data_IF_322941943528
#
_entry.id   IF_322941943528
#
_cell.length_a   1.000
_cell.length_b   1.000
_cell.length_c   1.000
_cell.angle_alpha   90.00
_cell.angle_beta   90.00
_cell.angle_gamma   90.00
#
_symmetry.space_group_name_H-M   'P 1'
#
loop_
_entity.id
_entity.type
_entity.pdbx_description
1 polymer ?
#
# COMPACT_ATOMS: atom_id res chain seq x y z
N UNK A 1 -12.86 -7.95 5.50
CA UNK A 1 -11.30 -7.98 5.78
C UNK A 1 -10.31 -7.18 5.06
N UNK A 2 -10.45 -7.27 3.41
CA UNK A 2 -9.89 -7.57 2.65
C UNK A 2 -9.77 -5.85 2.04
N UNK A 3 -10.79 -5.19 2.02
CA UNK A 3 -11.24 -3.90 2.07
C UNK A 3 -10.26 -2.80 2.82
N UNK A 4 -10.67 -3.44 3.93
CA UNK A 4 -10.01 -2.71 5.12
C UNK A 4 -8.47 -2.88 5.32
N UNK A 5 -8.24 -4.37 4.90
CA UNK A 5 -6.32 -4.02 4.99
C UNK A 5 -6.07 -3.24 3.37
N UNK A 6 -6.71 -2.93 2.77
CA UNK A 6 -6.68 -2.58 1.46
C UNK A 6 -6.54 -1.03 1.84
N UNK A 7 -7.38 -0.48 2.63
CA UNK A 7 -7.59 0.85 3.37
C UNK A 7 -6.20 1.28 4.42
N UNK A 8 -5.80 0.28 5.05
CA UNK A 8 -4.72 0.21 5.72
C UNK A 8 -3.36 0.47 5.26
N UNK A 9 -3.08 -0.40 4.29
CA UNK A 9 -2.24 -0.71 3.47
C UNK A 9 -2.00 0.73 2.68
N UNK A 10 -2.72 1.76 1.68
CA UNK A 10 -3.07 2.44 1.26
C UNK A 10 -2.26 3.67 2.30
N UNK A 11 -2.61 3.95 3.69
CA UNK A 11 -2.81 4.91 4.74
C UNK A 11 -0.80 4.14 5.11
N UNK A 12 -0.64 3.24 5.03
CA UNK A 12 1.03 3.02 5.16
C UNK A 12 1.84 3.97 3.87
N UNK A 13 1.05 2.97 2.52
CA UNK A 13 2.16 3.66 1.34
C UNK A 13 1.85 5.21 1.66
N UNK A 14 1.24 6.36 1.88
CA UNK A 14 0.95 7.58 2.09
C UNK A 14 1.92 8.10 2.77
N UNK A 15 2.09 7.26 4.18
CA UNK A 15 2.75 7.88 5.46
C UNK A 15 3.85 7.48 4.57
N UNK A 16 4.43 6.38 4.58
CA UNK A 16 5.69 6.00 3.64
C UNK A 16 6.63 6.97 2.48
N UNK A 17 5.28 6.97 1.44
CA UNK A 17 6.04 8.09 0.75
C UNK A 17 6.28 9.83 1.54
N UNK A 18 5.37 10.23 2.16
CA UNK A 18 5.62 11.33 2.86
C UNK A 18 7.07 11.45 3.54
N UNK A 19 7.10 9.89 4.30
CA UNK A 19 8.44 10.11 5.53
C UNK A 19 9.87 10.28 4.13
N UNK A 20 9.67 9.36 3.34
CA UNK A 20 10.26 9.66 2.38
C UNK A 20 10.99 10.58 1.78
N UNK A 21 10.15 11.49 1.21
CA UNK A 21 10.43 13.05 0.97
C UNK A 21 10.40 13.66 2.15
N UNK A 22 10.36 13.55 3.27
CA UNK A 22 10.56 14.71 4.49
C UNK A 22 9.84 15.27 4.54
N UNK A 23 8.23 15.22 4.70
CA UNK A 23 7.28 15.92 4.66
C UNK A 23 6.05 15.29 5.98
N UNK A 24 4.73 16.32 5.92
CA UNK A 24 4.43 15.76 7.12
C UNK A 24 3.05 15.25 6.26
N UNK A 25 2.12 14.65 7.30
CA UNK A 25 0.72 14.28 6.90
C UNK A 25 -0.13 15.29 6.52
N UNK A 26 -0.13 16.60 6.80
CA UNK A 26 -0.43 17.66 6.42
C UNK A 26 0.12 17.83 4.58
N UNK A 27 0.56 17.13 4.26
CA UNK A 27 0.83 16.84 2.72
C UNK A 27 -0.28 16.52 2.16
N UNK A 28 -1.15 15.76 3.09
CA UNK A 28 -1.89 14.67 2.17
C UNK A 28 -3.11 15.03 2.13
N UNK A 29 -4.16 15.53 0.97
CA UNK A 29 -5.03 16.35 0.17
C UNK A 29 -5.78 15.38 0.75
N UNK A 30 -6.15 14.18 0.20
CA UNK A 30 -6.90 13.49 -0.03
C UNK A 30 -6.61 11.52 0.24
N UNK A 31 -6.93 10.67 1.15
CA UNK A 31 -6.45 9.83 1.34
C UNK A 31 -7.76 8.63 1.44
N UNK A 32 -8.02 7.77 0.21
CA UNK A 32 -9.33 6.79 0.49
C UNK A 32 -9.49 6.28 -0.57
N UNK A 33 -10.66 5.34 -0.75
CA UNK A 33 -11.10 4.37 -2.13
C UNK A 33 -10.25 3.85 -3.04
N UNK A 34 -8.86 3.48 -2.65
CA UNK A 34 -7.58 3.44 -3.30
C UNK A 34 -7.24 4.33 -4.13
N UNK A 35 -7.19 5.83 -3.24
CA UNK A 35 -6.40 7.15 -4.16
C UNK A 35 -6.04 7.84 -3.07
N UNK A 36 -4.52 8.73 -3.13
CA UNK A 36 -4.40 9.71 -2.45
C UNK A 36 -4.06 10.52 -3.16
N UNK A 37 -4.19 11.98 -3.09
CA UNK A 37 -3.63 12.97 -3.57
C UNK A 37 -2.95 13.68 -2.50
N UNK A 38 -1.69 14.72 -3.08
CA UNK A 38 -0.53 14.93 -2.10
C UNK A 38 -0.04 16.16 -2.41
N UNK A 39 0.19 17.29 -1.62
CA UNK A 39 0.54 18.43 -2.34
C UNK A 39 2.13 18.83 -1.82
N UNK A 40 2.81 18.08 -2.79
CA UNK A 40 4.68 18.44 -3.31
C UNK A 40 5.07 19.29 -3.50
N UNK A 41 6.52 19.60 -2.95
CA UNK A 41 7.37 20.84 -3.45
C UNK A 41 8.25 20.22 -4.43
N UNK A 42 7.46 20.81 -5.59
CA UNK A 42 8.26 20.69 -7.42
C UNK A 42 9.74 20.87 -7.63
N UNK A 43 10.11 19.78 -6.82
CA UNK A 43 11.60 19.32 -7.37
C UNK A 43 11.85 18.40 -8.14
N UNK A 44 13.35 17.99 -8.39
CA UNK A 44 13.99 17.13 -9.28
C UNK A 44 13.66 15.50 -7.97
N UNK A 45 14.14 16.23 -7.01
CA UNK A 45 14.13 15.18 -5.96
C UNK A 45 12.94 15.12 -5.45
N UNK A 46 11.90 15.12 -5.71
CA UNK A 46 10.65 14.82 -4.89
C UNK A 46 9.97 13.82 -6.23
N UNK A 47 10.61 14.11 -7.71
CA UNK A 47 10.32 13.37 -8.71
C UNK A 47 10.70 12.31 -8.88
N UNK A 48 12.34 12.17 -8.54
CA UNK A 48 12.75 11.40 -7.97
C UNK A 48 12.84 10.32 -7.28
N UNK A 49 12.21 10.62 -6.40
CA UNK A 49 11.69 10.03 -5.19
C UNK A 49 9.76 9.11 -5.49
N UNK A 50 9.46 9.60 -5.63
CA UNK A 50 7.90 9.22 -6.40
C UNK A 50 8.07 8.08 -7.45
N UNK A 51 9.05 8.38 -8.30
CA UNK A 51 9.33 7.44 -9.34
C UNK A 51 9.67 6.23 -8.34
N UNK A 52 11.21 6.16 -7.79
CA UNK A 52 11.40 4.82 -6.86
C UNK A 52 10.65 3.90 -5.97
N UNK A 53 9.76 5.10 -5.82
CA UNK A 53 8.60 4.54 -4.86
C UNK A 53 7.73 3.59 -5.60
N UNK A 54 7.52 4.08 -6.71
CA UNK A 54 6.32 3.32 -7.30
C UNK A 54 6.72 2.35 -7.87
N UNK A 55 8.16 2.53 -8.30
CA UNK A 55 8.95 0.89 -8.34
C UNK A 55 9.02 -0.05 -7.56
N UNK A 56 9.23 -0.01 -6.37
CA UNK A 56 9.86 -0.27 -5.18
C UNK A 56 8.17 -0.78 -4.80
N UNK A 57 7.20 -0.25 -4.78
CA UNK A 57 5.93 -0.40 -4.45
C UNK A 57 5.70 -1.96 -5.43
N UNK A 58 5.34 -1.83 -6.47
CA UNK A 58 4.57 -2.46 -7.50
C UNK A 58 5.37 -3.99 -7.45
N UNK A 59 6.86 -3.78 -7.66
CA UNK A 59 7.56 -4.93 -7.22
C UNK A 59 7.08 -5.82 -6.13
N UNK A 60 7.16 -5.34 -4.74
CA UNK A 60 6.29 -6.16 -3.81
C UNK A 60 5.07 -5.86 -3.92
N UNK A 61 4.35 -5.64 -4.71
CA UNK A 61 2.69 -5.93 -5.17
C UNK A 61 2.84 -6.98 -5.67
N UNK A 62 4.08 -7.44 -7.35
CA UNK A 62 4.01 -8.53 -7.89
C UNK A 62 4.29 -9.66 -7.15
N UNK A 63 5.65 -9.74 -5.88
CA UNK A 63 5.77 -10.74 -5.24
C UNK A 63 4.79 -11.22 -4.02
N UNK A 64 3.97 -10.13 -3.83
CA UNK A 64 3.23 -10.67 -2.67
C UNK A 64 1.08 -11.02 -3.09
N UNK A 65 0.99 -10.12 -4.29
CA UNK A 65 -0.04 -10.59 -5.01
C UNK A 65 -0.14 -10.84 -6.19
N UNK A 66 1.01 -11.15 -6.95
CA UNK A 66 1.08 -11.18 -8.44
C UNK A 66 0.66 -9.89 -8.77
N UNK A 67 -0.26 -10.13 -10.11
CA UNK A 67 -1.14 -9.24 -10.94
C UNK A 67 -2.01 -8.85 -10.58
N UNK A 68 -2.72 -8.74 -9.40
CA UNK A 68 -3.66 -8.32 -8.84
C UNK A 68 -3.77 -6.98 -8.14
N UNK A 69 -2.96 -6.41 -7.50
CA UNK A 69 -2.28 -5.01 -7.32
C UNK A 69 -1.58 -4.69 -7.98
N UNK A 70 -1.70 -3.44 -8.59
CA UNK A 70 -0.96 -2.26 -8.90
C UNK A 70 -1.02 -0.68 -8.27
N UNK A 71 0.06 -0.02 -8.26
CA UNK A 71 -0.13 1.19 -7.75
C UNK A 71 0.14 2.45 -9.24
N UNK A 72 -0.03 2.78 -9.37
CA UNK A 72 -0.19 4.06 -10.74
C UNK A 72 0.12 5.67 -10.24
N UNK A 73 1.07 6.27 -9.89
CA UNK A 73 0.96 7.68 -9.84
C UNK A 73 0.96 8.55 -10.91
N UNK A 74 0.48 9.61 -10.91
CA UNK A 74 0.81 10.84 -11.54
C UNK A 74 1.07 12.17 -11.03
N UNK A 75 1.68 13.03 -11.62
CA UNK A 75 1.79 14.39 -10.94
C UNK A 75 1.95 15.32 -11.92
N UNK A 76 1.26 16.53 -12.08
CA UNK A 76 1.42 17.98 -12.47
C UNK A 76 1.90 18.86 -11.74
N UNK A 77 2.67 20.19 -12.16
CA UNK A 77 2.86 21.18 -11.96
C UNK A 77 1.97 21.50 -11.73
N UNK A 78 1.93 22.76 -10.73
CA UNK A 78 0.55 23.59 -10.08
C UNK A 78 1.07 24.72 -9.30
N UNK A 79 0.51 25.64 -9.48
CA UNK A 79 0.41 27.07 -8.65
C UNK A 79 -0.40 27.23 -7.76
N UNK A 80 -0.20 28.06 -7.17
CA UNK A 80 -1.27 28.36 -5.91
C UNK A 80 -3.16 28.93 -6.51
N UNK A 81 -2.55 29.60 -7.65
CA UNK A 81 -3.50 29.97 -8.60
C UNK A 81 -4.25 29.27 -9.82
N UNK A 82 -3.73 27.94 -9.70
CA UNK A 82 -4.17 26.91 -10.41
C UNK A 82 -5.35 26.43 -9.53
N UNK A 83 -4.88 25.79 -8.25
CA UNK A 83 -5.53 25.22 -7.62
C UNK A 83 -6.46 25.99 -7.02
N UNK A 84 -7.03 27.44 -7.09
CA UNK A 84 -7.97 28.21 -6.64
C UNK A 84 -8.89 28.26 -8.28
N UNK A 85 -8.48 27.80 -9.18
CA UNK A 85 -9.08 27.68 -10.59
C UNK A 85 -9.10 29.10 -11.06
N UNK A 86 -7.56 30.14 -11.23
CA UNK A 86 -7.69 31.27 -11.38
C UNK A 86 -6.44 30.89 -12.44
N UNK A 87 -6.54 31.16 -13.92
CA UNK A 87 -7.72 31.54 -14.47
C UNK A 87 -8.69 30.36 -14.84
N UNK A 88 -9.95 30.28 -14.97
CA UNK A 88 -11.38 29.58 -14.86
C UNK A 88 -10.47 28.29 -15.49
N UNK A 89 -11.17 26.62 -15.08
CA UNK A 89 -10.56 25.91 -15.89
C UNK A 89 -9.54 25.33 -15.39
N UNK A 90 -8.25 26.07 -15.18
CA UNK A 90 -7.12 25.69 -14.87
C UNK A 90 -6.95 24.34 -14.03
N UNK A 91 -7.88 24.23 -12.95
CA UNK A 91 -7.90 23.21 -11.82
C UNK A 91 -8.13 21.84 -12.23
N UNK A 92 -8.96 22.09 -13.21
CA UNK A 92 -9.77 20.87 -14.29
C UNK A 92 -8.21 20.00 -15.12
N UNK A 93 -7.12 21.27 -15.35
CA UNK A 93 -6.27 20.62 -16.52
C UNK A 93 -5.33 19.71 -15.38
N UNK A 94 -5.01 20.11 -14.18
CA UNK A 94 -4.48 19.18 -13.54
C UNK A 94 -4.88 18.20 -13.20
N UNK A 95 -6.12 18.02 -13.03
CA UNK A 95 -6.44 16.62 -12.99
C UNK A 95 -6.51 15.53 -13.71
N UNK A 96 -6.51 16.80 -15.32
CA UNK A 96 -6.81 15.55 -16.57
C UNK A 96 -5.25 14.99 -16.68
N UNK A 97 -4.13 16.20 -16.31
CA UNK A 97 -2.96 15.62 -16.88
C UNK A 97 -2.65 14.40 -15.72
N UNK A 98 -2.90 14.23 -14.50
CA UNK A 98 -2.63 13.12 -13.54
C UNK A 98 -3.35 12.31 -13.95
N UNK A 99 -4.63 12.33 -14.60
CA UNK A 99 -5.19 10.86 -15.12
C UNK A 99 -4.67 10.29 -16.04
N UNK A 100 -4.38 11.07 -16.94
CA UNK A 100 -3.26 10.86 -18.26
C UNK A 100 -2.32 10.09 -18.08
N UNK A 101 -1.59 10.12 -17.25
CA UNK A 101 -0.28 9.72 -16.52
C UNK A 101 -0.47 8.61 -15.93
N UNK A 102 -1.34 8.57 -15.14
CA UNK A 102 -2.13 7.33 -14.38
C UNK A 102 -2.36 6.23 -15.42
N UNK A 103 -3.77 6.67 -15.88
CA UNK A 103 -4.02 5.75 -17.60
C UNK A 103 -2.77 5.23 -18.21
N UNK A 104 -2.02 5.97 -18.43
CA UNK A 104 -0.58 5.14 -19.44
C UNK A 104 0.17 4.36 -18.57
N UNK A 105 0.08 4.61 -17.42
CA UNK A 105 1.27 3.57 -16.49
C UNK A 105 0.29 2.49 -16.14
N UNK A 106 -0.84 2.84 -16.06
CA UNK A 106 -1.77 1.10 -16.03
C UNK A 106 -1.72 0.48 -17.54
N UNK A 107 -1.54 1.13 -18.73
CA UNK A 107 -1.33 -0.07 -19.86
C UNK A 107 0.15 -0.45 -19.82
N UNK A 108 1.27 0.07 -18.82
CA UNK A 108 2.45 -0.05 -19.27
C UNK A 108 3.19 -0.70 -18.06
N UNK A 109 1.86 -1.65 -17.12
CA UNK A 109 2.18 -2.21 -15.58
C UNK A 109 3.87 -2.80 -15.52
N UNK A 110 3.97 -3.34 -16.36
CA UNK A 110 5.42 -4.44 -16.12
C UNK A 110 6.12 -4.43 -17.28
N UNK A 111 7.80 -4.33 -17.05
CA UNK A 111 9.17 -4.46 -17.69
C UNK A 111 8.89 -5.79 -18.46
N UNK A 112 9.19 -5.92 -19.73
CA UNK A 112 10.00 -7.13 -20.53
C UNK A 112 10.66 -8.07 -19.21
N UNK A 113 11.55 -7.47 -18.77
CA UNK A 113 11.95 -8.55 -17.46
C UNK A 113 11.36 -9.01 -16.47
N UNK A 114 10.21 -8.04 -16.04
CA UNK A 114 9.12 -8.73 -15.56
C UNK A 114 8.37 -9.62 -15.66
N UNK A 115 7.26 -9.30 -17.26
CA UNK A 115 6.52 -10.43 -18.37
C UNK A 115 7.41 -11.69 -18.37
N UNK A 116 8.63 -11.46 -18.63
CA UNK A 116 9.85 -12.90 -18.78
C UNK A 116 10.08 -13.78 -17.47
N UNK A 117 10.02 -13.13 -16.45
CA UNK A 117 9.86 -13.90 -15.17
C UNK A 117 8.95 -14.51 -14.53
N UNK A 118 7.98 -13.73 -14.90
CA UNK A 118 6.05 -14.10 -14.55
C UNK A 118 6.15 -15.67 -15.77
N UNK A 119 6.35 -15.53 -16.85
CA UNK A 119 5.88 -16.60 -17.95
C UNK A 119 7.13 -17.52 -17.59
N UNK A 120 8.55 -17.38 -17.27
CA UNK A 120 9.50 -18.72 -16.85
C UNK A 120 9.33 -19.00 -15.51
N UNK A 121 7.92 -18.84 -14.44
CA UNK A 121 8.14 -19.42 -13.86
C UNK A 121 7.94 -20.78 -13.48
N UNK A 122 8.90 -21.31 -13.15
CA UNK A 122 8.70 -22.38 -12.68
C UNK A 122 8.05 -23.01 -11.69
N UNK A 123 6.32 -23.58 -11.69
CA UNK A 123 5.72 -24.22 -10.58
C UNK A 123 6.83 -25.22 -9.87
N UNK A 124 6.47 -25.03 -8.36
CA UNK A 124 7.49 -26.14 -7.57
C UNK A 124 6.02 -27.11 -6.82
N UNK A 125 6.88 -28.69 -7.12
CA UNK A 125 5.93 -29.05 -6.90
C UNK A 125 4.85 -29.36 -5.50
N UNK A 126 5.45 -28.41 -4.85
CA UNK A 126 4.28 -28.10 -3.83
C UNK A 126 3.19 -26.90 -3.42
N UNK A 127 3.20 -26.45 -5.09
CA UNK A 127 2.65 -24.94 -5.20
C UNK A 127 0.89 -26.00 -5.82
N UNK A 128 -0.26 -25.34 -5.32
CA UNK A 128 -1.14 -25.60 -5.82
C UNK A 128 -2.60 -23.76 -5.53
N UNK A 129 -3.36 -24.05 -6.34
CA UNK A 129 -4.41 -23.09 -6.88
C UNK A 129 -4.94 -22.25 -5.32
N UNK A 130 -5.04 -21.34 -4.75
CA UNK A 130 -5.51 -21.05 -3.76
C UNK A 130 -7.19 -20.87 -3.57
N UNK A 131 -8.18 -21.64 -3.00
CA UNK A 131 -9.23 -21.61 -3.30
C UNK A 131 -10.16 -20.05 -2.97
N UNK A 132 -9.26 -19.36 -2.59
CA UNK A 132 -10.24 -18.04 -2.18
C UNK A 132 -9.61 -16.94 -3.34
N UNK A 133 -8.50 -16.80 -3.82
CA UNK A 133 -8.03 -15.84 -4.42
C UNK A 133 -7.47 -16.44 -5.54
N UNK A 134 -7.80 -17.87 -6.11
CA UNK A 134 -6.89 -18.69 -7.34
C UNK A 134 -5.91 -18.17 -7.61
N UNK A 135 -4.38 -17.64 -6.76
CA UNK A 135 -3.40 -18.06 -7.03
C UNK A 135 -2.76 -19.07 -7.00
N UNK A 136 -1.85 -19.65 -7.34
CA UNK A 136 -0.77 -20.38 -7.43
C UNK A 136 0.41 -20.19 -6.48
N UNK A 137 0.12 -20.89 -5.32
CA UNK A 137 0.96 -20.62 -3.79
C UNK A 137 1.62 -21.71 -3.09
N UNK A 138 2.59 -21.20 -2.47
CA UNK A 138 2.28 -22.25 -1.24
C UNK A 138 0.81 -22.97 -0.22
N UNK A 139 0.34 -23.36 -0.12
CA UNK A 139 -0.88 -23.41 0.49
C UNK A 139 -1.05 -24.32 2.00
N UNK A 140 -1.53 -23.47 3.30
CA UNK A 140 -1.93 -24.44 4.66
C UNK A 140 -2.86 -24.76 4.21
N UNK A 141 -2.88 -25.74 5.49
CA UNK A 141 -3.53 -27.16 5.47
C UNK A 141 -5.63 -26.95 5.06
N UNK A 142 -5.52 -25.65 5.18
CA UNK A 142 -6.64 -25.65 4.70
C UNK A 142 -7.20 -25.17 2.89
N UNK A 143 -6.16 -25.12 2.67
CA UNK A 143 -6.25 -25.14 1.26
C UNK A 143 -6.47 -23.53 0.82
N UNK A 144 -5.64 -22.29 1.79
CA UNK A 144 -5.37 -21.13 1.51
C UNK A 144 -4.07 -20.75 1.45
N UNK A 145 -3.77 -19.74 0.65
CA UNK A 145 -2.29 -19.19 0.65
C UNK A 145 -2.43 -17.95 1.70
N UNK A 146 -0.57 -17.81 1.95
CA UNK A 146 -0.43 -17.20 3.64
C UNK A 146 -1.54 -15.51 3.83
N UNK A 147 -1.23 -15.21 2.75
CA UNK A 147 -2.50 -13.81 2.54
C UNK A 147 -3.82 -14.06 2.86
N UNK A 148 -4.09 -15.13 2.23
CA UNK A 148 -6.11 -14.98 2.32
C UNK A 148 -5.95 -15.87 3.71
N UNK A 149 -5.68 -16.29 4.40
CA UNK A 149 -5.50 -17.01 5.59
C UNK A 149 -5.22 -15.88 6.81
N UNK A 150 -3.91 -14.84 6.49
CA UNK A 150 -3.90 -13.51 7.16
C UNK A 150 -5.05 -13.05 7.30
N UNK A 151 -5.95 -12.33 6.17
CA UNK A 151 -6.93 -11.77 5.99
C UNK A 151 -7.73 -12.35 6.55
N UNK A 152 -8.42 -13.86 6.54
CA UNK A 152 -9.53 -14.36 7.42
C UNK A 152 -9.06 -14.02 8.96
N UNK A 153 -7.38 -14.92 9.43
CA UNK A 153 -7.69 -14.39 11.08
C UNK A 153 -7.50 -12.82 11.42
N UNK A 154 -7.23 -12.24 10.44
CA UNK A 154 -7.39 -10.74 11.00
C UNK A 154 -9.08 -10.01 10.97
N UNK A 155 -9.85 -10.79 10.12
CA UNK A 155 -10.93 -10.57 10.10
C UNK A 155 -11.84 -10.46 11.34
N UNK A 156 -11.51 -11.27 12.12
CA UNK A 156 -12.09 -11.30 13.53
C UNK A 156 -11.20 -10.34 14.52
N UNK A 157 -10.12 -9.74 14.49
CA UNK A 157 -9.68 -9.16 15.32
C UNK A 157 -10.28 -7.69 14.58
N UNK A 158 -10.71 -7.42 13.54
CA UNK A 158 -11.71 -5.91 12.72
C UNK A 158 -12.82 -5.62 14.00
N UNK A 159 -13.34 -6.72 14.49
CA UNK A 159 -14.66 -6.43 15.12
C UNK A 159 -14.32 -6.26 16.50
N UNK A 160 -13.21 -6.89 17.15
CA UNK A 160 -12.89 -6.81 18.20
C UNK A 160 -11.65 -5.65 18.91
N UNK A 161 -10.96 -5.44 17.82
CA UNK A 161 -9.79 -4.59 18.50
C UNK A 161 -10.12 -3.05 17.89
N UNK A 162 -9.76 -2.38 18.25
CA UNK A 162 -9.60 -0.50 18.15
C UNK A 162 -8.29 -0.38 17.84
N UNK A 163 -6.98 -0.57 17.80
CA UNK A 163 -6.21 -0.07 17.14
C UNK A 163 -5.20 -0.66 16.33
N UNK A 164 -4.48 -0.64 15.27
CA UNK A 164 -3.70 -1.65 13.88
C UNK A 164 -2.53 -0.85 14.01
N UNK A 165 -1.80 -1.38 14.23
CA UNK A 165 0.19 -1.28 14.26
C UNK A 165 0.12 -1.52 13.31
N UNK A 166 1.53 -0.95 12.83
CA UNK A 166 2.62 -1.06 11.94
C UNK A 166 3.63 -1.13 12.45
N UNK A 167 4.03 -2.75 12.56
CA UNK A 167 5.54 -3.20 13.24
C UNK A 167 6.36 -3.68 12.27
N UNK A 168 8.10 -3.49 12.58
CA UNK A 168 8.87 -4.36 11.47
C UNK A 168 9.00 -5.53 12.17
N UNK A 169 8.52 -5.71 13.73
CA UNK A 169 9.11 -7.08 14.29
C UNK A 169 7.90 -8.09 13.98
N UNK A 170 8.64 -9.32 13.50
CA UNK A 170 7.79 -10.57 13.34
C UNK A 170 7.30 -10.91 13.95
N UNK A 171 6.65 -10.99 15.27
CA UNK A 171 6.23 -11.45 16.61
C UNK A 171 5.05 -12.51 16.51
N UNK A 172 4.43 -12.59 15.71
CA UNK A 172 3.25 -13.46 15.51
C UNK A 172 2.18 -13.90 14.10
N UNK A 173 1.62 -15.03 14.70
CA UNK A 173 1.00 -15.47 13.68
C UNK A 173 -0.28 -15.19 12.99
N UNK A 174 -0.24 -13.45 13.34
CA UNK A 174 -1.38 -13.31 13.24
C UNK A 174 -1.01 -11.31 12.53
N UNK A 175 -0.14 -11.68 11.50
CA UNK A 175 0.38 -10.24 10.77
C UNK A 175 0.08 -10.44 9.77
N UNK A 176 -0.56 -9.33 9.08
CA UNK A 176 -0.29 -8.97 7.57
C UNK A 176 0.89 -8.30 7.07
N UNK A 177 1.08 -8.76 5.91
CA UNK A 177 2.13 -7.68 5.78
C UNK A 177 2.31 -6.76 4.89
N UNK A 178 2.89 -6.31 5.14
CA UNK A 178 2.98 -4.35 4.47
C UNK A 178 5.10 -4.00 3.80
N UNK A 179 4.63 -3.05 2.48
CA UNK A 179 6.10 -2.79 2.33
C UNK A 179 6.96 -2.43 3.28
N UNK A 180 8.39 -2.14 2.63
CA UNK A 180 9.71 -2.16 4.07
C UNK A 180 9.66 -3.13 4.92
N UNK A 181 9.52 -4.43 4.79
CA UNK A 181 9.46 -5.42 5.90
C UNK A 181 8.43 -4.75 7.24
N UNK A 182 7.58 -4.32 6.98
CA UNK A 182 6.80 -3.63 7.71
C UNK A 182 5.40 -5.02 7.92
N UNK A 183 4.77 -5.03 9.12
CA UNK A 183 3.24 -5.63 9.38
C UNK A 183 2.44 -5.08 9.97
N UNK A 184 1.41 -5.51 9.87
CA UNK A 184 0.39 -5.23 10.57
C UNK A 184 -0.47 -6.34 10.97
N UNK A 185 -0.83 -5.20 12.52
CA UNK A 185 -1.03 -6.01 13.44
C UNK A 185 -2.38 -5.30 14.27
N UNK A 186 -3.32 -5.74 14.78
CA UNK A 186 -4.52 -5.62 15.38
C UNK A 186 -4.36 -5.62 17.34
N UNK A 187 -4.47 -4.26 17.52
CA UNK A 187 -3.93 -4.52 19.88
C UNK A 187 -5.45 -3.60 19.94
N UNK A 188 -5.08 -4.60 21.74
CA UNK A 188 -6.44 -3.69 22.28
C UNK A 188 -5.49 -2.68 22.88
N UNK A 189 -6.25 -1.46 23.58
CA UNK A 189 -5.39 -0.19 24.27
C UNK A 189 -3.75 -0.74 25.09
N UNK A 190 -4.21 -1.86 25.96
CA UNK A 190 -3.25 -2.49 26.75
C UNK A 190 -1.97 -2.94 26.05
N UNK A 191 -2.39 -3.96 25.11
CA UNK A 191 -1.58 -4.23 24.20
C UNK A 191 -0.53 -3.21 23.32
N UNK A 192 -0.78 -2.43 22.93
CA UNK A 192 -1.12 -1.10 22.07
C UNK A 192 0.37 -0.45 23.17
N UNK A 193 -0.40 -0.28 24.16
CA UNK A 193 0.48 0.46 25.57
C UNK A 193 1.67 -0.46 25.58
N UNK A 194 1.91 -1.68 25.49
CA UNK A 194 2.94 -2.81 25.44
C UNK A 194 3.98 -2.61 24.86
N UNK A 195 3.03 -2.36 23.28
CA UNK A 195 4.45 -2.47 22.35
C UNK A 195 4.60 -1.26 22.06
N UNK A 196 3.81 -0.11 22.16
CA UNK A 196 4.57 1.06 22.50
C UNK A 196 6.27 1.36 23.02
N UNK A 197 6.11 1.00 24.07
CA UNK A 197 7.06 0.71 25.40
C UNK A 197 8.33 -0.40 25.46
N UNK A 198 8.04 -1.75 24.64
CA UNK A 198 8.89 -2.82 24.36
C UNK A 198 9.44 -3.03 23.08
N UNK A 199 8.71 -2.69 21.92
CA UNK A 199 8.87 -2.96 20.74
C UNK A 199 9.59 -1.96 20.00
N UNK A 200 10.94 -2.82 19.25
CA UNK A 200 11.71 -1.99 18.87
C UNK A 200 11.49 -1.62 17.66
N UNK A 201 10.32 -2.57 16.65
CA UNK A 201 9.89 -2.23 15.37
C UNK A 201 8.37 -1.66 15.41
N UNK A 202 7.97 -0.64 16.54
CA UNK A 202 7.34 0.27 16.42
C UNK A 202 7.20 0.85 15.31
N UNK A 203 6.44 1.59 14.89
CA UNK A 203 6.34 3.05 13.70
C UNK A 203 4.96 3.81 14.16
N UNK A 204 3.50 2.86 14.26
CA UNK A 204 2.80 3.61 14.33
C UNK A 204 1.61 2.89 14.57
N UNK A 205 0.42 3.47 14.80
CA UNK A 205 -0.80 2.66 14.54
C UNK A 205 -1.76 3.82 15.03
N UNK A 206 -3.21 3.13 13.73
CA UNK A 206 -4.14 3.64 13.10
C UNK A 206 -5.65 3.50 14.33
N UNK A 207 -6.14 4.04 14.40
CA UNK A 207 -7.25 3.76 15.45
C UNK A 207 -8.36 4.12 14.39
N UNK A 208 -9.34 2.96 15.23
CA UNK A 208 -10.59 2.82 14.20
C UNK A 208 -12.00 3.70 14.86
N UNK A 209 -12.07 4.74 13.84
CA UNK A 209 -13.35 5.46 14.21
C UNK A 209 -14.42 4.69 14.72
N UNK A 210 -15.09 4.91 15.91
CA UNK A 210 -16.10 4.29 15.75
C UNK A 210 -17.34 5.23 15.94
#
# INVERSE_FOLDING_TARGET
>A
ARSFYLELLMEHLVDTILRRIGVSRANCIYCGGGHAYLLLANTEQTIKTLTAFESDINGWFLDMFGTALYAAGGYAPCSANDLKNEPDGTYKLIFREVSNQISVRKLKRYTAAQLLRMNHRTLQDDMRECRICHRTDRLGENGKCLICEGIERFSKAIQTRDFFTVTKTADSERLLPLPDGCYLVADTENTLRQRMKSDEGYMRSYCKNR
#
